data_IF_806979016262
#
_entry.id   IF_806979016262
#
_cell.length_a   1.000
_cell.length_b   1.000
_cell.length_c   1.000
_cell.angle_alpha   90.00
_cell.angle_beta   90.00
_cell.angle_gamma   90.00
#
_symmetry.space_group_name_H-M   'P 1'
#
loop_
_entity.id
_entity.type
_entity.pdbx_description
1 polymer ?
#
# COMPACT_ATOMS: atom_id res chain seq x y z
N UNK A 1 -19.35 3.47 22.99
CA UNK A 1 -20.19 2.93 22.26
C UNK A 1 -19.85 2.43 20.93
N UNK A 2 -19.62 0.94 20.76
CA UNK A 2 -19.22 1.05 18.94
C UNK A 2 -20.73 1.07 18.31
N UNK A 3 -20.94 2.10 17.76
CA UNK A 3 -22.00 2.23 16.63
C UNK A 3 -22.05 0.91 15.74
N UNK A 4 -22.63 -0.23 15.81
CA UNK A 4 -22.85 -1.37 14.98
C UNK A 4 -22.84 -1.07 13.71
N UNK A 5 -22.05 -0.64 12.87
CA UNK A 5 -22.16 -0.03 11.84
C UNK A 5 -21.76 -1.13 10.67
N UNK A 6 -23.40 -0.91 9.87
CA UNK A 6 -23.10 -2.47 9.55
C UNK A 6 -22.38 -2.10 7.64
N UNK A 7 -21.52 -2.57 7.50
CA UNK A 7 -20.77 -2.82 6.87
C UNK A 7 -20.65 -4.07 5.83
N UNK A 8 -20.93 -3.81 4.52
CA UNK A 8 -21.10 -4.55 3.51
C UNK A 8 -19.91 -5.12 3.03
N UNK A 9 -19.22 -6.36 2.90
CA UNK A 9 -18.29 -6.70 2.71
C UNK A 9 -17.75 -7.37 1.14
N UNK A 10 -16.66 -6.76 0.35
CA UNK A 10 -16.56 -6.80 -0.92
C UNK A 10 -16.10 -8.65 -0.87
N UNK A 11 -17.10 -9.52 -1.59
CA UNK A 11 -16.85 -10.54 -1.92
C UNK A 11 -16.54 -11.06 -3.36
N UNK A 12 -16.43 -10.09 -4.14
CA UNK A 12 -15.93 -10.37 -5.29
C UNK A 12 -15.14 -9.02 -5.98
N UNK A 13 -14.20 -9.17 -6.58
CA UNK A 13 -13.48 -7.56 -7.17
C UNK A 13 -14.72 -6.80 -8.03
N UNK A 14 -15.82 -7.11 -9.02
CA UNK A 14 -16.81 -6.20 -9.06
C UNK A 14 -17.02 -5.47 -8.19
N UNK A 15 -17.20 -5.90 -6.89
CA UNK A 15 -17.83 -4.83 -6.24
C UNK A 15 -17.09 -3.78 -5.33
N UNK A 16 -15.28 -4.44 -5.36
CA UNK A 16 -14.50 -3.42 -5.12
C UNK A 16 -14.18 -2.36 -6.47
N UNK A 17 -14.45 -3.00 -7.38
CA UNK A 17 -14.33 -2.12 -9.19
C UNK A 17 -15.37 -0.98 -8.99
N UNK A 18 -16.65 -1.44 -8.45
CA UNK A 18 -17.94 -0.66 -8.70
C UNK A 18 -18.17 0.53 -7.76
N UNK A 19 -16.85 0.19 -6.38
CA UNK A 19 -16.76 0.91 -5.16
C UNK A 19 -15.96 2.07 -5.95
N UNK A 20 -14.52 1.90 -6.46
CA UNK A 20 -13.79 2.76 -6.96
C UNK A 20 -14.50 3.52 -8.02
N UNK A 21 -15.06 3.37 -8.57
CA UNK A 21 -16.04 3.95 -9.58
C UNK A 21 -16.71 4.98 -9.38
N UNK A 22 -17.30 4.90 -8.45
CA UNK A 22 -18.22 5.99 -7.64
C UNK A 22 -17.30 6.47 -6.56
N UNK A 23 -16.42 6.26 -5.65
CA UNK A 23 -15.64 6.91 -4.83
C UNK A 23 -14.31 6.98 -4.65
N UNK A 24 -13.83 6.79 -5.36
CA UNK A 24 -12.08 6.74 -5.83
C UNK A 24 -11.69 6.07 -7.06
N UNK A 25 -12.23 6.87 -8.07
CA UNK A 25 -11.90 6.95 -9.70
C UNK A 25 -10.32 6.94 -10.15
N UNK A 26 -9.54 7.65 -9.35
CA UNK A 26 -8.16 7.64 -8.96
C UNK A 26 -7.23 6.43 -9.38
N UNK A 27 -7.92 5.13 -8.45
CA UNK A 27 -7.47 3.96 -7.98
C UNK A 27 -7.51 2.90 -9.37
N UNK A 28 -8.98 3.18 -10.11
CA UNK A 28 -9.50 2.46 -11.29
C UNK A 28 -8.94 0.88 -11.50
N UNK A 29 -9.35 0.17 -10.35
CA UNK A 29 -8.18 -1.16 -10.25
C UNK A 29 -8.79 -2.00 -11.01
N UNK A 30 -8.50 -3.12 -12.42
CA UNK A 30 -8.71 -4.17 -13.16
C UNK A 30 -9.43 -4.96 -12.22
N UNK A 31 -9.93 -6.23 -13.01
CA UNK A 31 -10.41 -7.03 -12.06
C UNK A 31 -9.07 -7.86 -11.64
N UNK A 32 -7.93 -8.25 -12.36
CA UNK A 32 -6.60 -8.60 -11.52
C UNK A 32 -6.44 -7.77 -10.52
N UNK A 33 -6.64 -6.72 -10.47
CA UNK A 33 -5.95 -5.47 -9.46
C UNK A 33 -6.89 -6.02 -8.49
N UNK A 34 -8.03 -6.05 -8.44
CA UNK A 34 -8.89 -6.11 -7.53
C UNK A 34 -8.79 -7.19 -6.74
N UNK A 35 -8.77 -8.21 -7.52
CA UNK A 35 -9.10 -9.95 -7.11
C UNK A 35 -7.68 -10.01 -6.47
N UNK A 36 -6.26 -9.55 -6.65
CA UNK A 36 -5.17 -9.85 -6.12
C UNK A 36 -5.56 -8.79 -4.70
N UNK A 37 -5.97 -7.84 -4.61
CA UNK A 37 -5.86 -6.74 -3.51
C UNK A 37 -6.99 -7.56 -2.08
N UNK A 38 -7.56 -8.30 -2.84
CA UNK A 38 -8.45 -9.05 -2.16
C UNK A 38 -8.21 -10.68 -1.72
N UNK A 39 -7.38 -11.60 -2.44
CA UNK A 39 -6.94 -12.63 -1.90
C UNK A 39 -5.61 -12.13 -1.16
N UNK A 40 -4.75 -11.07 -1.11
CA UNK A 40 -4.12 -10.84 0.30
C UNK A 40 -4.68 -10.49 1.73
N UNK A 41 -5.81 -9.82 1.34
CA UNK A 41 -6.45 -9.80 2.53
C UNK A 41 -7.07 -10.44 2.98
N UNK A 42 -7.74 -11.54 2.43
CA UNK A 42 -8.01 -12.95 3.00
C UNK A 42 -6.66 -13.79 3.59
N UNK A 43 -5.99 -14.00 2.38
CA UNK A 43 -4.55 -14.63 2.95
C UNK A 43 -3.94 -14.17 4.25
N UNK A 44 -4.20 -13.09 4.71
CA UNK A 44 -3.96 -12.25 5.80
C UNK A 44 -4.82 -12.46 6.89
N UNK A 45 -5.91 -13.05 6.82
CA UNK A 45 -7.22 -13.13 7.77
C UNK A 45 -8.05 -12.06 8.44
N UNK A 46 -8.17 -11.42 6.82
CA UNK A 46 -8.60 -9.74 7.13
C UNK A 46 -10.17 -9.94 5.35
N UNK A 47 -10.88 -9.12 5.75
CA UNK A 47 -11.95 -8.52 4.96
C UNK A 47 -11.82 -7.38 4.76
N UNK A 48 -12.23 -6.64 3.20
CA UNK A 48 -12.42 -5.67 3.64
C UNK A 48 -14.19 -4.97 2.97
N UNK A 49 -14.46 -3.97 3.41
CA UNK A 49 -15.89 -3.82 2.97
C UNK A 49 -15.81 -2.06 3.02
N UNK A 50 -17.30 -1.97 2.80
CA UNK A 50 -17.57 -0.38 3.15
C UNK A 50 -18.54 -0.02 3.86
N UNK A 51 -19.07 1.05 4.51
CA UNK A 51 -20.29 1.31 4.54
C UNK A 51 -21.74 2.18 3.39
N UNK A 52 -22.73 2.16 4.22
CA UNK A 52 -23.55 2.97 3.61
C UNK A 52 -23.01 4.48 2.96
N UNK A 53 -22.00 4.93 3.08
CA UNK A 53 -21.84 5.87 2.56
C UNK A 53 -20.80 5.83 1.62
N UNK A 54 -20.24 4.86 1.63
CA UNK A 54 -18.28 4.21 0.64
C UNK A 54 -17.50 4.59 1.49
N UNK A 55 -17.30 4.65 2.71
CA UNK A 55 -16.18 4.33 3.63
C UNK A 55 -15.82 3.03 3.98
N UNK A 56 -14.34 2.78 3.75
CA UNK A 56 -14.04 1.67 3.55
C UNK A 56 -13.45 1.02 4.80
N UNK A 57 -14.13 -0.13 5.43
CA UNK A 57 -13.26 -0.55 6.98
C UNK A 57 -12.74 -1.84 6.42
N UNK A 58 -12.04 -2.25 7.45
CA UNK A 58 -11.50 -3.83 7.38
C UNK A 58 -11.69 -4.26 8.50
N UNK A 59 -12.35 -5.85 8.24
CA UNK A 59 -12.57 -6.49 9.34
C UNK A 59 -11.69 -7.25 9.60
N UNK A 60 -11.32 -8.10 10.89
CA UNK A 60 -10.54 -9.30 11.28
C UNK A 60 -10.97 -10.81 11.21
N UNK A 61 -10.74 -11.27 10.24
CA UNK A 61 -11.67 -12.72 10.26
C UNK A 61 -10.85 -13.97 10.87
N UNK A 62 -9.52 -13.90 11.75
CA UNK A 62 -9.43 -14.36 12.56
C UNK A 62 -10.15 -14.80 13.73
N UNK A 63 -10.96 -14.07 14.37
CA UNK A 63 -11.90 -13.78 15.50
C UNK A 63 -13.52 -14.14 15.15
N UNK A 64 -14.14 -14.57 15.82
CA UNK A 64 -15.54 -14.82 15.97
C UNK A 64 -16.09 -12.89 16.39
N UNK A 65 -16.74 -12.06 15.37
CA UNK A 65 -16.82 -11.04 15.69
C UNK A 65 -15.77 -10.05 15.74
N UNK A 66 -14.72 -10.00 14.43
CA UNK A 66 -13.28 -9.82 14.66
C UNK A 66 -13.34 -7.85 14.46
N UNK A 67 -12.81 -7.52 15.20
CA UNK A 67 -12.86 -5.88 14.57
C UNK A 67 -12.76 -5.20 13.90
N UNK A 68 -13.80 -4.31 13.26
CA UNK A 68 -13.96 -3.31 12.19
C UNK A 68 -12.98 -1.86 12.48
N UNK A 69 -12.67 -2.03 11.85
CA UNK A 69 -11.89 -0.55 12.04
C UNK A 69 -11.90 0.37 10.55
N UNK A 70 -11.85 1.33 10.63
CA UNK A 70 -11.34 2.16 8.98
C UNK A 70 -10.39 2.28 8.12
N UNK A 71 -10.21 1.56 7.38
CA UNK A 71 -9.03 1.03 6.38
C UNK A 71 -9.20 1.68 5.16
N UNK A 72 -8.92 2.86 4.75
CA UNK A 72 -9.18 3.33 3.45
C UNK A 72 -8.15 2.51 2.41
N UNK A 73 -8.80 2.66 1.00
CA UNK A 73 -8.07 1.92 0.10
C UNK A 73 -6.60 1.86 -0.31
N UNK A 74 -5.47 3.42 0.27
CA UNK A 74 -4.48 3.83 0.25
C UNK A 74 -4.11 2.97 1.27
N UNK A 75 -4.59 2.38 2.22
CA UNK A 75 -3.99 1.65 3.29
C UNK A 75 -3.96 0.27 3.30
N UNK A 76 -5.06 0.13 2.57
CA UNK A 76 -5.23 -1.87 1.64
C UNK A 76 -4.25 -1.52 0.69
N UNK A 77 -3.75 -1.29 -0.16
CA UNK A 77 -2.77 -1.08 -0.54
C UNK A 77 -1.46 -0.89 -0.15
N UNK A 78 -0.97 0.16 0.20
CA UNK A 78 0.24 0.11 1.75
C UNK A 78 0.20 -1.39 2.19
N UNK A 79 -0.57 -1.79 2.82
CA UNK A 79 -0.76 -3.19 3.57
C UNK A 79 -0.07 -4.26 2.63
N UNK A 80 -1.37 -4.02 1.41
CA UNK A 80 -0.57 -5.65 0.72
C UNK A 80 0.98 -4.82 0.42
N UNK A 81 1.50 -4.58 -0.38
CA UNK A 81 2.81 -3.93 -0.58
C UNK A 81 3.98 -4.70 0.65
N UNK A 82 3.31 -4.06 1.81
CA UNK A 82 4.20 -4.62 2.62
C UNK A 82 4.27 -6.12 2.74
N UNK A 83 2.74 -6.67 2.72
CA UNK A 83 3.31 -8.42 3.10
C UNK A 83 3.89 -9.21 1.87
N UNK A 84 3.64 -8.66 0.52
CA UNK A 84 3.95 -9.11 -0.67
C UNK A 84 5.89 -8.94 -0.41
N UNK A 85 6.24 -7.53 0.20
CA UNK A 85 7.62 -7.58 0.65
C UNK A 85 7.74 -8.70 1.35
N UNK A 86 7.47 -8.83 2.46
CA UNK A 86 7.69 -9.82 3.75
C UNK A 86 7.82 -11.70 2.80
N UNK A 87 6.88 -11.82 1.91
CA UNK A 87 6.71 -12.78 0.94
C UNK A 87 8.13 -13.10 0.51
N UNK A 88 8.18 -12.05 -0.43
CA UNK A 88 9.63 -12.18 -0.42
C UNK A 88 10.53 -12.36 -0.60
N UNK A 89 10.95 -11.61 0.27
CA UNK A 89 12.23 -11.54 1.81
C UNK A 89 12.16 -13.16 2.27
N UNK A 90 11.11 -14.09 2.75
CA UNK A 90 11.18 -14.90 3.27
C UNK A 90 11.00 -16.11 2.02
N UNK A 91 10.60 -15.86 0.68
CA UNK A 91 11.04 -17.13 -0.44
C UNK A 91 12.23 -16.93 -0.72
N UNK A 92 13.21 -15.93 -0.72
CA UNK A 92 14.92 -15.47 -0.85
C UNK A 92 15.19 -16.22 0.24
N UNK A 93 15.44 -16.41 1.18
CA UNK A 93 15.77 -17.02 2.18
C UNK A 93 15.98 -18.46 1.99
N UNK A 94 14.54 -18.77 1.54
CA UNK A 94 14.16 -20.18 1.61
C UNK A 94 14.96 -20.82 0.12
N UNK A 95 15.24 -19.75 -0.84
CA UNK A 95 16.00 -20.56 -1.97
C UNK A 95 17.64 -20.36 -1.65
N UNK A 96 17.60 -19.55 -0.44
CA UNK A 96 19.28 -19.79 -0.13
C UNK A 96 19.89 -20.82 0.56
N UNK A 97 19.11 -21.78 1.01
CA UNK A 97 18.87 -23.39 2.03
C UNK A 97 18.15 -23.59 1.95
N UNK A 98 17.91 -24.47 0.81
CA UNK A 98 16.46 -25.44 0.32
C UNK A 98 17.26 -26.96 0.81
N UNK A 99 16.03 -27.43 1.08
CA UNK A 99 16.09 -29.25 1.98
C UNK A 99 16.55 -30.49 0.87
N UNK A 100 15.97 -30.01 -0.46
CA UNK A 100 15.98 -30.47 -1.82
C UNK A 100 16.00 -29.63 -2.89
N UNK A 101 15.81 -30.37 -4.19
CA UNK A 101 15.61 -29.45 -5.39
C UNK A 101 14.68 -29.26 -5.56
N UNK A 102 13.17 -29.96 -4.57
CA UNK A 102 11.80 -29.39 -5.44
C UNK A 102 11.42 -28.44 -4.53
N UNK A 103 11.79 -28.38 -3.00
CA UNK A 103 11.96 -27.14 -2.18
C UNK A 103 12.55 -25.91 -3.23
N UNK A 104 13.38 -26.01 -3.74
CA UNK A 104 13.98 -25.00 -4.31
C UNK A 104 12.95 -24.92 -5.40
N UNK A 105 12.47 -25.25 -6.53
CA UNK A 105 11.39 -24.78 -7.48
C UNK A 105 10.46 -24.42 -7.11
N UNK A 106 9.71 -24.78 -5.91
CA UNK A 106 8.81 -24.71 -5.44
C UNK A 106 8.95 -22.92 -4.97
N UNK A 107 9.60 -22.59 -4.39
CA UNK A 107 10.56 -21.30 -3.20
C UNK A 107 10.27 -20.10 -4.80
N UNK A 108 11.42 -21.01 -5.87
CA UNK A 108 11.23 -20.12 -7.06
C UNK A 108 10.31 -19.83 -7.78
N UNK A 109 9.24 -20.79 -8.07
CA UNK A 109 8.06 -20.42 -8.58
C UNK A 109 7.08 -19.52 -8.10
N UNK A 110 7.06 -19.44 -6.57
CA UNK A 110 6.39 -18.69 -5.32
C UNK A 110 7.01 -17.11 -5.21
N UNK A 111 8.11 -17.00 -5.05
CA UNK A 111 9.02 -15.97 -5.86
C UNK A 111 9.05 -15.30 -6.91
N UNK A 112 8.93 -15.94 -8.00
CA UNK A 112 8.81 -15.45 -9.71
C UNK A 112 7.00 -14.85 -9.39
N UNK A 113 6.15 -15.35 -9.14
CA UNK A 113 4.83 -14.99 -8.57
C UNK A 113 4.85 -13.86 -7.72
N UNK A 114 5.62 -13.86 -6.51
CA UNK A 114 5.37 -12.62 -6.06
C UNK A 114 6.11 -11.46 -6.36
N UNK A 115 7.19 -11.58 -7.70
CA UNK A 115 7.37 -10.49 -7.92
C UNK A 115 6.50 -9.90 -9.26
N UNK A 116 5.74 -10.85 -9.87
CA UNK A 116 5.03 -10.51 -10.99
C UNK A 116 3.75 -9.53 -9.81
N UNK A 117 3.11 -9.75 -8.66
CA UNK A 117 2.16 -9.23 -8.35
C UNK A 117 2.83 -7.78 -7.55
N UNK A 118 4.59 -8.00 -6.90
CA UNK A 118 4.80 -6.38 -6.83
C UNK A 118 4.77 -5.40 -8.03
N UNK A 119 4.65 -5.58 -9.23
CA UNK A 119 4.75 -5.01 -10.33
C UNK A 119 3.46 -4.55 -10.43
N UNK A 120 2.28 -5.17 -10.46
CA UNK A 120 1.08 -4.73 -9.69
C UNK A 120 0.61 -3.45 -9.21
N UNK A 121 1.12 -4.21 -8.13
CA UNK A 121 1.03 -3.56 -6.23
C UNK A 121 1.70 -2.09 -6.83
N UNK A 122 3.32 -1.69 -6.98
CA UNK A 122 3.68 -0.66 -7.67
C UNK A 122 3.30 0.78 -8.27
N UNK A 123 1.98 0.16 -9.48
CA UNK A 123 1.18 0.78 -10.27
C UNK A 123 0.15 0.78 -9.34
N UNK A 124 -0.33 0.15 -8.40
CA UNK A 124 -1.97 0.68 -7.94
C UNK A 124 -1.31 1.50 -6.82
N UNK A 125 0.25 1.52 -6.22
CA UNK A 125 0.56 2.39 -5.25
C UNK A 125 0.89 3.72 -5.64
N UNK A 126 1.25 3.99 -7.16
CA UNK A 126 1.37 4.76 -7.84
C UNK A 126 0.18 5.88 -8.35
N UNK A 127 -0.92 5.65 -7.76
CA UNK A 127 -2.62 5.92 -7.54
C UNK A 127 -2.77 6.36 -6.64
N UNK A 128 -2.11 6.04 -5.40
CA UNK A 128 -2.45 6.19 -4.13
C UNK A 128 -2.00 8.24 -3.92
N UNK A 129 -2.97 8.58 -3.00
CA UNK A 129 -2.74 10.09 -2.53
C UNK A 129 -1.24 9.72 -1.79
N UNK A 130 -0.77 9.25 -0.91
CA UNK A 130 0.71 8.64 -0.52
C UNK A 130 1.96 8.94 -1.96
N UNK A 131 1.79 8.35 -3.17
CA UNK A 131 3.06 8.79 -4.20
C UNK A 131 2.50 10.26 -4.88
N UNK A 132 0.82 10.76 -4.61
CA UNK A 132 1.14 12.25 -5.09
C UNK A 132 1.61 13.27 -4.08
N UNK A 133 1.50 12.67 -2.82
CA UNK A 133 2.00 13.34 -1.80
C UNK A 133 3.74 13.68 -1.72
N UNK A 134 4.51 12.33 -2.10
CA UNK A 134 5.45 12.02 -2.51
C UNK A 134 6.28 12.99 -3.56
N UNK A 135 5.01 12.95 -4.68
CA UNK A 135 5.60 14.37 -5.93
C UNK A 135 5.58 15.74 -5.40
N UNK A 136 4.56 15.62 -4.77
CA UNK A 136 4.22 17.25 -4.26
C UNK A 136 5.51 17.30 -3.66
N UNK A 137 5.92 16.62 -2.76
CA UNK A 137 7.04 17.23 -1.58
C UNK A 137 8.23 16.82 -2.21
N UNK A 138 8.44 16.30 -3.24
CA UNK A 138 9.57 16.24 -3.82
C UNK A 138 9.76 17.68 -4.66
N UNK A 139 8.72 17.93 -5.32
CA UNK A 139 8.81 18.87 -6.32
C UNK A 139 8.72 20.34 -5.66
N UNK A 140 8.03 20.43 -4.05
CA UNK A 140 8.05 21.85 -3.14
C UNK A 140 10.06 21.66 -2.79
N UNK A 141 10.40 20.48 -2.56
CA UNK A 141 12.44 20.20 -2.03
C UNK A 141 12.79 20.93 -3.31
N UNK A 142 12.71 20.59 -4.60
CA UNK A 142 13.29 20.81 -5.85
C UNK A 142 13.21 22.50 -5.97
N UNK A 143 12.23 23.16 -5.83
CA UNK A 143 11.67 24.72 -5.92
C UNK A 143 11.95 25.33 -4.93
N UNK A 144 12.22 24.65 -3.54
CA UNK A 144 13.24 25.62 -2.56
C UNK A 144 14.18 25.52 -2.93
N UNK A 145 14.86 24.01 -3.30
CA UNK A 145 16.41 24.25 -3.67
C UNK A 145 16.84 25.18 -4.85
N UNK A 146 16.14 25.26 -6.23
CA UNK A 146 16.38 26.25 -7.03
C UNK A 146 16.52 27.75 -6.79
N UNK A 147 15.30 27.72 -5.80
CA UNK A 147 15.32 29.41 -5.43
C UNK A 147 16.79 29.87 -4.38
N UNK A 148 16.65 28.61 -3.45
CA UNK A 148 17.87 28.94 -2.36
C UNK A 148 19.12 29.27 -3.29
N UNK A 149 19.86 28.57 -4.81
CA UNK A 149 20.45 28.71 -5.85
C UNK A 149 20.38 29.99 -6.36
N UNK A 150 19.12 30.93 -6.95
CA UNK A 150 18.69 31.81 -7.49
C UNK A 150 19.57 33.13 -6.69
N UNK A 151 19.31 32.80 -5.59
CA UNK A 151 19.32 34.09 -4.30
C UNK A 151 20.90 34.57 -4.29
N UNK A 152 21.88 33.69 -4.72
CA UNK A 152 23.13 33.87 -3.98
C UNK A 152 22.99 32.90 -2.71
N UNK A 153 22.72 31.63 -2.69
CA UNK A 153 22.35 30.64 -1.19
C UNK A 153 24.01 29.77 -1.03
N UNK A 154 24.40 29.94 -0.64
CA UNK A 154 25.98 28.77 0.03
C UNK A 154 24.66 27.68 -0.45
N UNK A 155 25.51 26.38 -0.99
CA UNK A 155 25.07 25.04 -1.50
C UNK A 155 25.09 24.43 0.09
N UNK A 156 25.63 24.67 1.35
CA UNK A 156 25.44 24.04 2.12
C UNK A 156 23.79 24.37 2.49
N UNK A 157 23.38 25.87 2.79
CA UNK A 157 22.11 26.03 3.18
C UNK A 157 20.83 25.33 2.61
N UNK A 158 21.44 25.01 1.41
CA UNK A 158 20.00 24.21 0.25
C UNK A 158 20.10 22.97 0.80
N UNK A 159 21.29 22.07 1.03
CA UNK A 159 21.21 20.86 1.65
C UNK A 159 20.85 20.72 2.99
N UNK A 160 21.01 21.65 3.51
CA UNK A 160 19.97 21.32 4.71
C UNK A 160 18.63 21.79 5.29
N UNK A 161 17.97 22.47 3.96
CA UNK A 161 16.92 22.27 3.92
C UNK A 161 16.33 21.12 3.60
N UNK A 162 17.12 20.45 2.77
CA UNK A 162 16.19 19.16 1.93
C UNK A 162 16.46 18.00 3.48
N UNK A 163 17.54 18.20 3.60
CA UNK A 163 17.64 16.94 4.90
C UNK A 163 16.73 17.08 5.89
N UNK A 164 16.14 18.47 6.08
CA UNK A 164 14.87 18.86 7.23
C UNK A 164 13.86 18.36 6.76
N UNK A 165 13.08 18.73 5.19
CA UNK A 165 12.15 18.26 4.89
C UNK A 165 11.69 17.04 4.77
N UNK A 166 12.70 15.72 4.51
CA UNK A 166 12.84 14.35 4.34
C UNK A 166 12.60 14.02 6.13
N UNK A 167 13.37 14.40 7.04
CA UNK A 167 13.20 13.97 8.35
C UNK A 167 11.82 14.31 8.75
N UNK A 168 11.21 15.83 8.09
CA UNK A 168 9.64 16.54 8.70
C UNK A 168 8.73 15.11 8.09
N UNK A 169 9.00 14.81 6.85
CA UNK A 169 8.03 13.78 5.97
C UNK A 169 8.17 12.46 6.90
N UNK A 170 9.58 12.09 7.05
CA UNK A 170 9.59 10.88 7.73
C UNK A 170 8.90 10.42 9.45
N UNK A 171 8.94 11.45 9.94
CA UNK A 171 8.02 11.77 10.94
C UNK A 171 6.65 12.00 11.76
N UNK A 172 6.07 12.01 10.32
CA UNK A 172 4.48 12.75 10.31
C UNK A 172 3.88 11.20 10.13
N UNK A 173 4.80 10.46 9.37
CA UNK A 173 3.86 8.81 9.10
C UNK A 173 4.65 8.11 10.71
N UNK A 174 4.87 8.54 11.61
CA UNK A 174 5.38 7.72 12.79
C UNK A 174 3.96 7.58 13.83
N UNK A 175 3.68 8.61 13.40
CA UNK A 175 2.55 9.07 14.72
C UNK A 175 1.05 8.78 14.20
N UNK A 176 0.35 8.21 13.77
CA UNK A 176 -0.91 8.29 13.37
C UNK A 176 -1.00 6.70 13.30
#
# INVERSE_FOLDING_TARGET
MAENREITLFSEPEELIAWAEVYDKQINPSIEDAALLLNYMEGHDYAIGTDAEGKMYRQDMAEENGEIEPFPIDDVIDKVCEWNYDLILHAEAKKDDPKDFQEYCEFQEKYDSLKADESVLDRLFDKTSHAKEIDAVATALVEAFISNLEGKGDLEKAAATIAQGIKDYSTDKRGR
#
